data_IF_156465040574
#
_entry.id   IF_156465040574
#
_cell.length_a   1.000
_cell.length_b   1.000
_cell.length_c   1.000
_cell.angle_alpha   90.00
_cell.angle_beta   90.00
_cell.angle_gamma   90.00
#
_symmetry.space_group_name_H-M   'P 1'
#
loop_
_entity.id
_entity.type
_entity.pdbx_description
1 polymer ?
#
# COMPACT_ATOMS: atom_id res chain seq x y z
N UNK A 1 43.41 8.82 -22.89
CA UNK A 1 42.61 8.29 -23.84
C UNK A 1 42.63 7.38 -22.67
N UNK A 2 41.38 6.52 -21.86
CA UNK A 2 39.93 7.21 -22.61
C UNK A 2 39.27 6.94 -21.72
N UNK A 3 38.55 8.10 -21.01
CA UNK A 3 37.02 8.42 -20.50
C UNK A 3 35.91 7.82 -21.10
N UNK A 4 35.70 6.36 -21.27
CA UNK A 4 35.18 5.51 -22.56
C UNK A 4 33.96 5.46 -21.34
N UNK A 5 33.52 5.09 -20.20
CA UNK A 5 32.33 4.28 -19.77
C UNK A 5 31.10 5.15 -19.53
N UNK A 6 31.20 6.84 -19.17
CA UNK A 6 30.59 7.71 -19.00
C UNK A 6 29.55 7.90 -19.91
N UNK A 7 29.78 7.82 -21.21
CA UNK A 7 29.23 8.31 -22.68
C UNK A 7 28.12 7.48 -23.30
N UNK A 8 28.44 6.10 -22.74
CA UNK A 8 28.07 5.17 -23.16
C UNK A 8 26.30 5.23 -22.73
N UNK A 9 26.39 5.32 -21.35
CA UNK A 9 25.27 5.64 -20.37
C UNK A 9 24.33 6.63 -21.19
N UNK A 10 25.17 7.99 -21.42
CA UNK A 10 24.07 8.85 -22.20
C UNK A 10 23.53 8.96 -23.11
N UNK A 11 23.85 8.21 -24.27
CA UNK A 11 23.54 7.92 -25.24
C UNK A 11 22.73 6.56 -25.78
N UNK A 12 22.41 5.83 -24.55
CA UNK A 12 20.71 5.33 -24.63
C UNK A 12 19.56 5.69 -24.17
N UNK A 13 19.90 7.28 -23.91
CA UNK A 13 18.83 7.86 -23.20
C UNK A 13 17.96 8.75 -24.54
N UNK A 14 18.73 9.28 -25.53
CA UNK A 14 18.57 9.37 -26.79
C UNK A 14 17.69 9.11 -28.02
N UNK A 15 18.05 7.81 -27.98
CA UNK A 15 17.44 7.17 -29.03
C UNK A 15 15.97 6.87 -29.11
N UNK A 16 15.06 7.26 -27.61
CA UNK A 16 13.85 6.53 -27.44
C UNK A 16 12.61 7.60 -28.12
N UNK A 17 13.44 8.61 -28.31
CA UNK A 17 12.72 10.05 -28.82
C UNK A 17 12.08 10.30 -30.25
N UNK A 18 11.52 8.88 -30.33
CA UNK A 18 11.19 9.20 -32.22
C UNK A 18 10.04 8.29 -32.63
N UNK A 19 9.41 7.26 -32.13
CA UNK A 19 8.26 6.54 -32.31
C UNK A 19 6.82 6.99 -31.82
N UNK A 20 5.40 7.46 -32.52
CA UNK A 20 4.72 8.54 -31.93
C UNK A 20 3.72 7.13 -32.71
N UNK A 21 2.54 6.72 -31.77
CA UNK A 21 1.51 6.21 -32.52
C UNK A 21 -0.10 6.99 -32.69
N UNK A 22 -0.59 7.60 -33.58
CA UNK A 22 -1.68 8.30 -33.28
C UNK A 22 -2.81 7.17 -33.05
N UNK A 23 -3.08 7.79 -31.91
CA UNK A 23 -5.23 7.57 -31.67
C UNK A 23 -5.26 5.85 -31.18
N UNK A 24 -5.90 5.71 -29.85
CA UNK A 24 -6.66 4.79 -29.49
C UNK A 24 -6.39 4.80 -27.76
N UNK A 25 -7.93 5.19 -27.30
CA UNK A 25 -7.68 4.85 -26.10
C UNK A 25 -7.37 3.26 -25.74
N UNK A 26 -5.97 3.60 -24.94
CA UNK A 26 -5.60 2.47 -24.39
C UNK A 26 -5.76 2.71 -22.79
N UNK A 27 -6.40 2.05 -21.93
CA UNK A 27 -6.41 1.66 -20.67
C UNK A 27 -4.82 1.87 -20.39
N UNK A 28 -4.68 2.96 -19.16
CA UNK A 28 -3.72 3.43 -18.99
C UNK A 28 -3.30 2.35 -17.73
N UNK A 29 -2.57 1.35 -18.66
CA UNK A 29 -1.46 0.27 -17.84
C UNK A 29 -0.34 1.58 -17.44
N UNK A 30 -0.54 2.06 -16.73
CA UNK A 30 0.33 2.72 -15.45
C UNK A 30 1.73 1.37 -15.41
N UNK A 31 3.15 1.59 -16.09
CA UNK A 31 3.60 0.36 -15.55
C UNK A 31 4.00 0.34 -14.06
N UNK A 32 3.58 -0.56 -13.57
CA UNK A 32 3.70 -0.88 -12.47
C UNK A 32 4.90 -1.10 -11.81
N UNK A 33 5.49 -0.39 -11.54
CA UNK A 33 7.10 -0.11 -10.83
C UNK A 33 7.11 -1.25 -9.19
N UNK A 34 7.79 -2.47 -9.14
CA UNK A 34 7.80 -3.06 -7.99
C UNK A 34 8.09 -1.70 -7.04
N UNK A 35 7.53 -2.11 -6.31
CA UNK A 35 7.97 -1.16 -4.60
C UNK A 35 7.17 -0.01 -4.76
N UNK A 36 6.15 0.62 -5.99
CA UNK A 36 5.60 1.81 -5.50
C UNK A 36 4.21 1.38 -4.43
N UNK A 37 3.93 2.91 -4.01
CA UNK A 37 2.52 2.01 -3.36
C UNK A 37 1.17 2.14 -4.36
N UNK A 38 0.78 1.07 -4.62
CA UNK A 38 -0.45 1.04 -5.77
C UNK A 38 -2.01 1.01 -5.08
N UNK A 39 -2.90 1.48 -5.22
CA UNK A 39 -4.23 1.31 -5.02
C UNK A 39 -4.72 -0.20 -4.13
N UNK A 40 -5.72 -0.76 -3.25
CA UNK A 40 -6.75 -1.56 -3.27
C UNK A 40 -7.17 -1.24 -4.12
N UNK A 41 -7.39 -2.47 -5.19
CA UNK A 41 -8.69 -2.48 -5.62
C UNK A 41 -10.02 -2.92 -5.27
N UNK A 42 -10.46 -3.71 -4.30
CA UNK A 42 -11.53 -3.84 -3.52
C UNK A 42 -11.04 -4.01 -2.26
N UNK A 43 -11.69 -3.25 -0.98
CA UNK A 43 -12.10 -3.33 0.26
C UNK A 43 -12.51 -4.36 0.66
N UNK A 44 -13.32 -5.16 0.30
CA UNK A 44 -13.87 -5.63 0.71
C UNK A 44 -13.26 -7.60 0.41
N UNK A 45 -12.10 -7.34 -0.38
CA UNK A 45 -11.78 -8.26 -0.45
C UNK A 45 -11.19 -8.97 0.84
N UNK A 46 -11.61 -10.60 1.28
CA UNK A 46 -11.43 -11.05 2.37
C UNK A 46 -10.04 -11.12 3.02
N UNK A 47 -9.07 -10.62 2.16
CA UNK A 47 -7.50 -10.83 2.87
C UNK A 47 -7.57 -9.59 3.45
N UNK A 48 -7.93 -8.50 3.16
CA UNK A 48 -7.70 -7.01 3.66
C UNK A 48 -8.23 -6.90 4.61
N UNK A 49 -10.21 -7.51 4.38
CA UNK A 49 -10.84 -7.60 6.27
C UNK A 49 -10.18 -8.11 6.96
N UNK A 50 -9.43 -9.37 7.14
CA UNK A 50 -8.18 -9.95 7.74
C UNK A 50 -7.70 -9.18 8.17
N UNK A 51 -6.31 -8.67 7.60
CA UNK A 51 -5.99 -7.37 8.22
C UNK A 51 -5.89 -6.44 8.75
N UNK A 52 -7.38 -5.97 8.33
CA UNK A 52 -8.06 -5.07 9.14
C UNK A 52 -8.60 -5.17 10.43
N UNK A 53 -9.05 -6.42 10.49
CA UNK A 53 -9.23 -7.00 11.86
C UNK A 53 -8.38 -7.73 12.51
N UNK A 54 -7.15 -7.52 11.90
CA UNK A 54 -5.97 -7.65 12.78
C UNK A 54 -5.05 -6.84 13.20
N UNK A 55 -5.21 -5.29 12.36
CA UNK A 55 -4.95 -4.35 12.73
C UNK A 55 -5.73 -4.03 14.11
N UNK A 56 -6.83 -3.67 13.88
CA UNK A 56 -7.76 -3.34 15.50
C UNK A 56 -7.64 -4.02 16.35
N UNK A 57 -7.63 -5.45 16.06
CA UNK A 57 -7.27 -6.57 17.63
C UNK A 57 -5.89 -5.84 17.81
N UNK A 58 -4.71 -6.23 17.23
CA UNK A 58 -2.90 -5.86 17.83
C UNK A 58 -3.35 -4.42 18.21
N UNK A 59 -3.92 -3.22 17.71
CA UNK A 59 -3.55 -2.03 18.30
C UNK A 59 -4.24 -2.18 19.89
N UNK A 60 -5.58 -2.69 20.24
CA UNK A 60 -6.11 -2.99 21.58
C UNK A 60 -5.68 -4.00 22.01
N UNK A 61 -4.82 -4.99 21.99
CA UNK A 61 -4.12 -5.56 22.40
C UNK A 61 -2.97 -4.93 23.37
N UNK A 62 -2.33 -4.11 22.00
CA UNK A 62 -1.04 -2.93 22.57
C UNK A 62 -1.40 -2.04 23.40
N UNK A 63 -2.39 -0.61 23.14
CA UNK A 63 -3.09 -0.02 24.10
C UNK A 63 -3.73 -0.12 24.97
N UNK A 64 -4.56 -1.21 25.05
CA UNK A 64 -5.42 -1.77 25.99
C UNK A 64 -6.65 -0.85 25.71
N UNK A 65 -7.25 -0.69 24.50
CA UNK A 65 -8.27 -0.26 24.10
C UNK A 65 -9.12 -1.16 23.62
N UNK A 66 -10.27 -0.82 23.36
CA UNK A 66 -12.00 -1.51 23.04
C UNK A 66 -12.11 -1.41 21.83
N UNK A 67 -11.87 -1.12 20.76
CA UNK A 67 -11.97 -0.43 19.06
C UNK A 67 -12.85 -1.76 18.60
N UNK A 68 -13.51 -1.34 18.20
CA UNK A 68 -14.23 -2.53 17.14
C UNK A 68 -14.46 -1.87 15.34
N UNK A 69 -14.01 -2.28 14.62
CA UNK A 69 -13.55 -2.35 13.16
C UNK A 69 -15.54 -2.59 12.92
N UNK A 70 -15.43 -0.94 11.71
CA UNK A 70 -16.89 -1.25 11.57
C UNK A 70 -16.96 -1.46 9.84
N UNK A 71 -15.92 -0.61 9.16
CA UNK A 71 -15.65 -0.70 8.09
C UNK A 71 -14.13 -0.46 7.14
N UNK A 72 -14.04 -1.46 6.27
CA UNK A 72 -12.76 -1.21 5.72
C UNK A 72 -12.84 0.45 4.39
N UNK A 73 -12.52 1.34 4.54
CA UNK A 73 -12.37 2.47 2.92
C UNK A 73 -11.70 2.30 1.91
N UNK A 74 -10.73 1.38 1.91
CA UNK A 74 -9.34 1.24 1.05
C UNK A 74 -8.78 1.46 1.47
N UNK A 75 -7.35 1.80 0.54
CA UNK A 75 -5.91 2.12 0.97
C UNK A 75 -4.75 1.78 -0.57
N UNK A 76 -3.90 1.42 0.52
CA UNK A 76 -2.48 1.12 -0.91
C UNK A 76 -2.01 0.27 0.20
N UNK A 77 -1.00 -0.81 -0.99
CA UNK A 77 -0.60 -2.02 -0.64
C UNK A 77 0.82 -1.58 -1.63
N UNK A 78 1.84 -2.04 -1.18
CA UNK A 78 3.26 -1.92 -1.96
C UNK A 78 3.87 -3.63 -1.56
N UNK A 79 4.79 -3.84 -2.37
CA UNK A 79 5.25 -4.79 -2.63
C UNK A 79 6.78 -4.24 -2.10
N UNK A 80 7.28 -5.22 -1.30
CA UNK A 80 8.56 -5.03 -0.73
C UNK A 80 9.74 -6.31 -0.01
N UNK A 81 10.01 -6.58 0.50
CA UNK A 81 10.54 -8.00 1.23
C UNK A 81 9.31 -8.70 1.61
N UNK A 82 8.32 -8.57 1.24
CA UNK A 82 6.98 -8.99 1.91
C UNK A 82 6.11 -8.31 1.04
N UNK A 83 4.35 -8.01 1.40
CA UNK A 83 3.51 -6.84 1.66
C UNK A 83 3.12 -5.78 2.42
N UNK A 84 3.15 -4.64 2.23
CA UNK A 84 3.07 -3.93 2.80
C UNK A 84 1.89 -2.78 2.75
N UNK A 85 0.54 -3.08 3.80
CA UNK A 85 -0.83 -1.88 3.76
C UNK A 85 -0.73 -1.20 4.41
N UNK A 86 -1.35 0.22 3.51
CA UNK A 86 -1.25 1.26 4.31
C UNK A 86 -3.48 1.15 4.29
N UNK A 87 -4.20 0.91 5.14
CA UNK A 87 -5.28 0.42 5.37
C UNK A 87 -5.99 1.92 5.66
N UNK A 88 -6.78 2.07 5.29
CA UNK A 88 -8.26 3.38 5.65
C UNK A 88 -9.14 3.14 6.53
N UNK A 89 -9.56 2.77 7.67
CA UNK A 89 -10.14 1.94 8.26
C UNK A 89 -11.02 2.95 9.38
N UNK A 90 -12.77 2.25 9.35
CA UNK A 90 -13.44 2.96 10.45
C UNK A 90 -13.52 2.07 11.45
N UNK A 91 -12.85 2.69 13.10
CA UNK A 91 -13.46 2.13 14.18
C UNK A 91 -13.84 2.88 15.56
N UNK A 92 -14.93 2.34 16.22
CA UNK A 92 -15.38 2.69 17.33
C UNK A 92 -15.30 2.19 18.84
N UNK A 93 -15.33 3.20 19.48
CA UNK A 93 -15.70 2.40 20.71
C UNK A 93 -17.12 1.72 21.23
N UNK A 94 -17.31 1.21 22.51
CA UNK A 94 -18.98 1.32 22.66
C UNK A 94 -19.73 2.14 23.01
N UNK A 95 -19.24 3.57 23.46
CA UNK A 95 -20.12 4.37 23.38
C UNK A 95 -19.73 5.76 23.03
N UNK A 96 -18.94 5.76 22.08
CA UNK A 96 -18.15 7.05 21.27
C UNK A 96 -18.77 7.06 19.29
N UNK A 97 -18.46 8.05 18.69
CA UNK A 97 -18.56 7.81 17.12
C UNK A 97 -17.58 7.13 16.85
N UNK A 98 -17.62 6.80 15.44
CA UNK A 98 -16.73 6.08 14.78
C UNK A 98 -15.52 7.10 14.13
N UNK A 99 -14.76 6.44 14.61
CA UNK A 99 -13.19 7.59 14.20
C UNK A 99 -12.56 7.02 13.03
N UNK A 100 -11.60 7.40 12.15
CA UNK A 100 -11.15 7.24 11.06
C UNK A 100 -9.58 6.69 11.55
N UNK A 101 -9.16 5.54 10.89
CA UNK A 101 -7.40 5.24 11.63
C UNK A 101 -6.90 5.38 10.12
N UNK A 102 -5.42 5.20 10.58
CA UNK A 102 -4.71 4.54 9.28
C UNK A 102 -4.01 3.67 9.61
N UNK A 103 -4.57 2.26 9.68
CA UNK A 103 -3.60 1.00 10.24
C UNK A 103 -2.66 0.72 9.13
N UNK A 104 -1.52 0.39 9.09
CA UNK A 104 -0.16 -0.36 8.34
C UNK A 104 0.12 -0.95 8.76
N UNK A 105 -0.03 -2.28 8.50
CA UNK A 105 0.22 -3.17 8.39
C UNK A 105 1.33 -4.17 7.28
N UNK A 106 2.49 -5.06 8.28
CA UNK A 106 3.38 -5.54 6.87
C UNK A 106 3.27 -6.64 7.35
N UNK A 107 3.37 -7.60 5.93
CA UNK A 107 3.71 -9.07 5.65
C UNK A 107 4.80 -9.91 5.33
N UNK A 108 5.45 -10.05 6.11
CA UNK A 108 7.01 -10.08 5.92
C UNK A 108 7.23 -11.77 5.43
N UNK A 109 8.12 -11.57 4.35
CA UNK A 109 8.27 -12.85 3.73
C UNK A 109 9.26 -14.09 4.69
N UNK A 110 8.54 -15.05 4.79
CA UNK A 110 8.80 -16.40 5.73
C UNK A 110 8.25 -15.88 7.02
N UNK A 111 7.65 -15.56 7.71
CA UNK A 111 6.65 -14.86 8.77
C UNK A 111 5.43 -15.38 8.94
N UNK A 112 5.08 -16.31 9.44
CA UNK A 112 3.36 -16.76 9.93
C UNK A 112 2.42 -15.57 10.61
N UNK A 113 2.81 -14.29 10.89
CA UNK A 113 2.00 -13.29 11.12
C UNK A 113 2.28 -12.15 10.53
N UNK A 114 1.50 -10.98 10.29
CA UNK A 114 1.57 -9.94 10.16
C UNK A 114 1.96 -8.67 11.01
N UNK A 115 3.29 -7.62 11.04
CA UNK A 115 3.13 -6.61 11.82
C UNK A 115 2.13 -5.61 11.65
N UNK A 116 1.69 -5.26 13.06
CA UNK A 116 1.21 -3.88 13.16
C UNK A 116 2.21 -2.59 12.98
N UNK A 117 2.82 -1.99 12.14
CA UNK A 117 3.55 -0.92 12.09
C UNK A 117 2.91 0.16 12.21
N UNK A 118 2.13 0.85 12.02
CA UNK A 118 1.35 2.19 12.68
C UNK A 118 -0.14 1.46 12.56
N UNK A 119 -0.73 2.74 14.03
CA UNK A 119 -2.15 2.84 13.90
C UNK A 119 -2.61 4.72 14.53
N UNK A 120 -2.97 4.94 13.46
CA UNK A 120 -3.10 6.48 13.78
C UNK A 120 -4.19 7.54 13.55
N UNK A 121 -4.76 7.95 14.23
CA UNK A 121 -6.34 8.69 14.11
C UNK A 121 -6.00 9.61 12.60
N UNK A 122 -7.04 9.80 11.74
CA UNK A 122 -6.84 10.85 10.96
C UNK A 122 -7.82 11.90 11.46
N UNK A 123 -7.12 12.76 11.24
CA UNK A 123 -7.69 14.08 11.71
C UNK A 123 -9.06 14.99 10.64
#
# INVERSE_FOLDING_TARGET
MATHSQNALLLLLVAILLILPNGGAAASRNPRFLGSYEPIDDPEDAHIQALAKFAVRRHNKNSGDTLLLTRVLGGQQQVVMGMKYRLVIGAETDIGPEELYLAVVYEKVGKKSPDLTAFDVIP
#
